data_IF_538893891488
#
_entry.id   IF_538893891488
#
_cell.length_a   1.000
_cell.length_b   1.000
_cell.length_c   1.000
_cell.angle_alpha   90.00
_cell.angle_beta   90.00
_cell.angle_gamma   90.00
#
_symmetry.space_group_name_H-M   'P 1'
#
loop_
_entity.id
_entity.type
_entity.pdbx_description
1 polymer ?
#
# COMPACT_ATOMS: atom_id res chain seq x y z
N UNK A 1 -22.56 -24.07 -35.52
CA UNK A 1 -22.99 -24.34 -34.29
C UNK A 1 -22.41 -24.16 -33.33
N UNK A 2 -22.35 -23.22 -32.61
CA UNK A 2 -22.50 -23.39 -30.75
C UNK A 2 -23.06 -21.68 -30.80
N UNK A 3 -24.37 -21.40 -31.00
CA UNK A 3 -24.58 -20.03 -30.22
C UNK A 3 -24.42 -19.69 -28.66
N UNK A 4 -24.20 -18.77 -28.33
CA UNK A 4 -24.01 -18.24 -27.12
C UNK A 4 -25.13 -17.18 -27.13
N UNK A 5 -26.36 -17.90 -26.07
CA UNK A 5 -27.13 -16.70 -26.05
C UNK A 5 -26.57 -15.93 -24.79
N UNK A 6 -27.00 -14.48 -24.91
CA UNK A 6 -26.72 -13.77 -23.49
C UNK A 6 -27.94 -13.40 -23.36
N UNK A 7 -28.52 -13.49 -22.25
CA UNK A 7 -29.70 -13.00 -21.79
C UNK A 7 -29.96 -11.65 -21.15
N UNK A 8 -30.96 -11.01 -22.44
CA UNK A 8 -30.91 -9.72 -21.95
C UNK A 8 -32.15 -10.20 -20.75
N UNK A 9 -31.93 -9.69 -19.27
CA UNK A 9 -32.53 -9.75 -18.54
C UNK A 9 -32.40 -8.48 -17.43
N UNK A 10 -31.05 -7.99 -16.77
CA UNK A 10 -30.52 -7.03 -16.30
C UNK A 10 -30.53 -5.63 -16.56
N UNK A 11 -31.03 -5.11 -17.56
CA UNK A 11 -30.67 -3.62 -18.40
C UNK A 11 -31.65 -3.04 -18.36
N UNK A 12 -32.99 -3.15 -17.71
CA UNK A 12 -34.72 -2.87 -18.09
C UNK A 12 -35.49 -1.93 -16.88
N UNK A 13 -34.21 -1.50 -15.89
CA UNK A 13 -35.11 -1.19 -14.40
C UNK A 13 -33.71 0.48 -14.22
N UNK A 14 -34.24 1.22 -15.96
CA UNK A 14 -33.91 2.70 -15.17
C UNK A 14 -34.13 3.70 -16.19
N UNK A 15 -35.10 3.33 -17.35
CA UNK A 15 -35.63 4.31 -18.31
C UNK A 15 -37.02 4.66 -18.34
N UNK A 16 -37.19 5.74 -17.31
CA UNK A 16 -38.73 5.92 -17.37
C UNK A 16 -39.56 6.77 -18.01
N UNK A 17 -39.06 7.08 -19.49
CA UNK A 17 -39.94 7.76 -20.44
C UNK A 17 -39.84 7.10 -21.56
N UNK A 18 -41.30 6.89 -22.85
CA UNK A 18 -40.70 6.57 -23.99
C UNK A 18 -40.36 7.53 -24.72
N UNK A 19 -40.07 9.12 -24.74
CA UNK A 19 -39.23 9.78 -25.21
C UNK A 19 -37.80 9.49 -25.15
N UNK A 20 -37.46 9.03 -23.94
CA UNK A 20 -35.63 9.26 -23.68
C UNK A 20 -34.78 7.64 -24.91
N UNK A 21 -35.98 6.85 -25.07
CA UNK A 21 -35.72 5.36 -26.20
C UNK A 21 -35.59 6.21 -27.51
N UNK A 22 -36.88 6.34 -27.63
CA UNK A 22 -36.76 7.47 -28.92
C UNK A 22 -35.27 8.44 -29.33
N UNK A 23 -34.61 9.12 -27.92
CA UNK A 23 -33.97 10.08 -28.52
C UNK A 23 -32.75 9.00 -28.34
N UNK A 24 -32.12 8.22 -27.43
CA UNK A 24 -31.47 7.17 -27.63
C UNK A 24 -31.37 6.13 -29.10
N UNK A 25 -32.63 5.87 -29.26
CA UNK A 25 -32.25 5.61 -30.87
C UNK A 25 -32.27 6.16 -31.79
N UNK A 26 -32.55 7.41 -31.94
CA UNK A 26 -31.78 8.54 -32.92
C UNK A 26 -30.32 8.77 -32.98
N UNK A 27 -29.60 8.78 -31.59
CA UNK A 27 -27.91 9.13 -31.23
C UNK A 27 -27.40 7.21 -31.66
N UNK A 28 -27.90 6.41 -31.68
CA UNK A 28 -27.49 5.32 -32.22
C UNK A 28 -27.48 5.23 -33.74
N UNK A 29 -28.65 5.73 -34.94
CA UNK A 29 -28.76 5.82 -36.12
C UNK A 29 -28.02 6.86 -36.20
N UNK A 30 -27.63 7.72 -35.81
CA UNK A 30 -26.85 8.98 -36.27
C UNK A 30 -27.61 9.63 -36.89
N UNK A 31 -29.24 9.70 -36.79
CA UNK A 31 -29.99 10.66 -37.85
C UNK A 31 -30.34 12.30 -36.64
N UNK A 32 -30.47 13.48 -38.06
CA UNK A 32 -30.23 14.72 -37.55
C UNK A 32 -31.87 15.20 -38.18
N UNK A 33 -32.42 16.16 -37.60
CA UNK A 33 -34.06 16.51 -37.80
C UNK A 33 -34.13 17.27 -39.53
N UNK A 34 -33.36 16.99 -40.21
CA UNK A 34 -33.54 17.88 -41.71
C UNK A 34 -32.90 17.00 -43.12
N UNK A 35 -33.42 15.89 -42.89
CA UNK A 35 -33.24 14.91 -44.12
C UNK A 35 -34.47 13.92 -44.16
N UNK A 36 -35.02 13.62 -45.59
CA UNK A 36 -36.10 12.72 -45.74
C UNK A 36 -35.02 11.26 -46.55
N UNK A 37 -35.58 10.51 -46.26
CA UNK A 37 -34.47 8.70 -46.59
C UNK A 37 -34.50 8.83 -48.13
N UNK A 38 -33.21 8.72 -48.26
CA UNK A 38 -32.29 8.24 -49.90
C UNK A 38 -30.88 8.22 -49.68
N UNK A 39 -30.51 6.86 -49.39
CA UNK A 39 -29.22 6.19 -49.53
C UNK A 39 -28.13 6.68 -48.84
N UNK A 40 -27.60 6.85 -47.69
CA UNK A 40 -26.13 6.81 -47.54
C UNK A 40 -25.99 5.65 -46.85
N UNK A 41 -24.70 4.91 -47.74
CA UNK A 41 -23.41 4.27 -46.67
C UNK A 41 -23.09 4.84 -45.71
N UNK A 42 -23.23 5.02 -44.43
CA UNK A 42 -22.58 5.92 -43.79
C UNK A 42 -21.60 4.77 -42.87
N UNK A 43 -20.23 4.89 -42.84
CA UNK A 43 -19.80 4.51 -41.81
C UNK A 43 -19.85 5.39 -40.43
N UNK A 44 -20.65 4.50 -39.61
CA UNK A 44 -20.73 4.92 -38.23
C UNK A 44 -19.68 4.52 -37.21
N UNK A 45 -18.86 5.62 -36.88
CA UNK A 45 -17.73 5.76 -35.97
C UNK A 45 -18.38 5.47 -34.16
N UNK A 46 -18.40 4.02 -34.09
CA UNK A 46 -18.62 4.03 -32.81
C UNK A 46 -18.48 4.27 -31.85
N UNK A 47 -17.18 5.18 -31.25
CA UNK A 47 -16.76 6.24 -30.91
C UNK A 47 -17.28 7.59 -30.22
N UNK A 48 -17.58 8.01 -31.39
CA UNK A 48 -18.68 9.50 -31.81
C UNK A 48 -20.30 8.85 -30.82
N UNK A 49 -20.88 8.07 -31.14
CA UNK A 49 -21.98 7.71 -30.21
C UNK A 49 -21.71 7.20 -29.05
N UNK A 50 -20.94 6.24 -28.99
CA UNK A 50 -20.46 6.49 -27.27
C UNK A 50 -20.02 7.45 -26.53
N UNK A 51 -19.29 8.32 -27.32
CA UNK A 51 -19.23 9.48 -26.78
C UNK A 51 -20.57 10.73 -26.42
N UNK A 52 -21.47 10.30 -27.31
CA UNK A 52 -22.41 11.37 -27.43
C UNK A 52 -23.96 10.71 -26.11
N UNK A 53 -23.74 9.02 -26.17
CA UNK A 53 -24.46 8.78 -25.33
C UNK A 53 -23.87 9.00 -23.52
N UNK A 54 -22.77 8.83 -23.54
CA UNK A 54 -22.20 8.91 -22.13
C UNK A 54 -22.40 10.70 -22.01
N UNK A 55 -22.59 11.78 -22.99
CA UNK A 55 -22.42 12.93 -22.24
C UNK A 55 -24.09 12.86 -22.03
N UNK A 56 -24.91 12.11 -22.45
CA UNK A 56 -26.34 12.71 -22.70
C UNK A 56 -26.87 12.09 -21.16
N UNK A 57 -26.22 10.48 -20.89
CA UNK A 57 -26.67 10.07 -19.44
C UNK A 57 -25.52 11.19 -18.03
N UNK A 58 -24.46 11.56 -18.65
CA UNK A 58 -24.08 12.48 -17.49
C UNK A 58 -24.77 13.80 -17.30
N UNK A 59 -25.61 14.44 -18.50
CA UNK A 59 -26.86 15.24 -18.44
C UNK A 59 -27.69 15.09 -17.43
N UNK A 60 -28.03 14.00 -17.38
CA UNK A 60 -29.47 13.94 -17.17
C UNK A 60 -29.21 13.33 -15.42
N UNK A 61 -27.90 12.54 -15.13
CA UNK A 61 -27.30 12.42 -13.78
C UNK A 61 -27.11 13.72 -12.72
N UNK A 62 -27.36 15.03 -13.22
CA UNK A 62 -26.94 16.05 -12.22
C UNK A 62 -28.32 16.91 -11.84
N UNK A 63 -29.47 16.15 -12.33
CA UNK A 63 -30.67 16.80 -11.73
C UNK A 63 -31.65 16.05 -10.71
N UNK A 64 -31.46 16.55 -9.34
CA UNK A 64 -32.23 16.02 -7.87
C UNK A 64 -32.59 14.45 -7.70
N UNK A 65 -32.12 14.19 -6.56
CA UNK A 65 -32.80 12.79 -6.31
C UNK A 65 -34.41 13.07 -5.84
N UNK A 66 -34.82 12.13 -6.01
CA UNK A 66 -36.25 11.44 -5.85
C UNK A 66 -36.70 11.23 -3.92
N UNK A 67 -37.49 12.22 -3.41
CA UNK A 67 -38.21 12.36 -1.80
C UNK A 67 -38.39 10.84 -1.91
N UNK A 68 -38.34 10.20 -0.85
CA UNK A 68 -39.23 8.93 -0.22
C UNK A 68 -39.63 7.70 -0.31
N UNK A 69 -38.92 6.76 0.26
CA UNK A 69 -39.68 5.56 1.19
C UNK A 69 -38.22 4.99 2.36
N UNK A 70 -38.77 5.14 3.16
CA UNK A 70 -38.46 5.18 4.56
C UNK A 70 -39.26 3.33 5.20
N UNK A 71 -38.91 2.06 4.77
CA UNK A 71 -38.40 1.06 5.86
C UNK A 71 -37.60 -0.29 5.65
N UNK A 72 -36.70 -0.42 6.11
CA UNK A 72 -36.50 -2.31 6.48
C UNK A 72 -35.59 -2.81 5.99
N UNK A 73 -34.44 -2.08 5.67
CA UNK A 73 -33.04 -2.98 5.40
C UNK A 73 -32.35 -2.85 6.63
N UNK A 74 -32.04 -3.97 7.33
CA UNK A 74 -30.52 -3.73 8.48
C UNK A 74 -29.65 -3.11 7.64
N UNK A 75 -28.90 -1.82 8.59
CA UNK A 75 -27.49 -1.56 8.17
C UNK A 75 -26.51 -2.78 8.11
N UNK A 76 -25.96 -2.96 7.18
CA UNK A 76 -24.71 -3.50 7.07
C UNK A 76 -23.79 -2.28 6.62
N UNK A 77 -23.00 -1.93 7.88
CA UNK A 77 -22.40 -0.52 7.73
C UNK A 77 -20.86 -1.38 7.00
N UNK A 78 -21.03 -1.09 5.66
CA UNK A 78 -19.92 -0.98 4.98
C UNK A 78 -19.49 0.72 5.00
N UNK A 79 -18.48 0.87 6.18
CA UNK A 79 -17.63 1.71 6.21
C UNK A 79 -16.52 1.35 5.05
N UNK A 80 -16.87 2.08 3.80
CA UNK A 80 -15.25 2.02 3.17
C UNK A 80 -14.26 2.81 3.44
N UNK A 81 -12.84 1.99 3.72
CA UNK A 81 -11.86 2.88 3.81
C UNK A 81 -11.44 4.41 3.09
N UNK A 82 -12.30 4.02 1.79
CA UNK A 82 -11.70 5.42 0.71
C UNK A 82 -12.38 6.66 1.54
N UNK A 83 -13.32 6.81 2.73
CA UNK A 83 -13.91 7.63 3.77
C UNK A 83 -12.87 8.44 4.87
N UNK A 84 -11.82 7.46 5.04
CA UNK A 84 -10.96 8.70 5.51
C UNK A 84 -10.19 9.76 4.48
N UNK A 85 -10.98 10.88 5.13
CA UNK A 85 -10.71 12.13 4.17
C UNK A 85 -9.12 12.56 4.30
N UNK A 86 -8.31 11.64 3.02
CA UNK A 86 -7.24 12.33 2.70
C UNK A 86 -7.67 13.58 1.61
N UNK A 87 -6.75 14.29 2.27
CA UNK A 87 -7.55 16.20 1.01
C UNK A 87 -6.63 15.30 -0.09
N UNK A 88 -6.92 15.97 -1.27
CA UNK A 88 -6.71 15.78 -2.87
C UNK A 88 -5.53 15.88 -2.89
N UNK A 89 -4.58 14.76 -3.30
CA UNK A 89 -3.54 15.06 -3.54
C UNK A 89 -3.12 15.65 -4.37
N UNK A 90 -2.02 16.79 -5.10
CA UNK A 90 -2.00 17.33 -5.87
C UNK A 90 -0.63 16.45 -6.95
N UNK A 91 -1.23 16.32 -8.59
CA UNK A 91 -0.53 15.59 -9.52
C UNK A 91 0.92 16.03 -9.27
N UNK A 92 1.64 15.07 -9.41
CA UNK A 92 2.99 15.48 -9.81
C UNK A 92 3.53 14.05 -10.18
N UNK A 93 4.77 14.56 -11.21
CA UNK A 93 5.43 14.12 -12.40
C UNK A 93 6.27 12.81 -11.95
N UNK A 94 5.53 11.33 -13.26
CA UNK A 94 6.30 10.36 -12.74
C UNK A 94 7.59 10.10 -12.90
N UNK A 95 8.54 9.76 -11.83
CA UNK A 95 9.69 10.03 -11.25
C UNK A 95 10.79 8.95 -12.12
N UNK A 96 10.06 7.70 -12.75
CA UNK A 96 10.90 6.96 -13.38
C UNK A 96 10.97 7.96 -14.95
N UNK A 97 9.64 8.50 -15.30
CA UNK A 97 9.84 9.35 -16.52
C UNK A 97 11.14 10.43 -16.43
N UNK A 98 10.66 11.15 -15.33
CA UNK A 98 11.70 12.36 -14.87
C UNK A 98 13.23 11.87 -15.05
N UNK A 99 13.33 10.95 -14.40
CA UNK A 99 14.42 10.53 -14.31
C UNK A 99 15.17 9.76 -15.98
N UNK A 100 14.48 9.36 -16.53
CA UNK A 100 15.04 9.43 -18.44
C UNK A 100 15.43 10.53 -18.88
N UNK A 101 14.31 11.83 -18.65
CA UNK A 101 14.65 13.35 -19.02
C UNK A 101 16.46 13.47 -18.44
N UNK A 102 16.72 13.28 -17.12
CA UNK A 102 17.63 13.33 -16.48
C UNK A 102 18.99 12.78 -17.10
N UNK A 103 18.76 12.23 -17.93
CA UNK A 103 19.99 11.69 -17.94
C UNK A 103 20.87 11.40 -19.52
N UNK A 104 20.45 12.42 -20.04
CA UNK A 104 20.92 13.34 -21.50
C UNK A 104 20.93 14.60 -21.48
N UNK A 105 21.55 15.78 -19.90
CA UNK A 105 21.82 16.91 -20.38
C UNK A 105 22.35 17.01 -18.91
N UNK A 106 22.67 18.68 -18.85
CA UNK A 106 22.88 19.22 -17.46
C UNK A 106 21.55 19.33 -16.66
N UNK A 107 20.20 18.72 -17.24
CA UNK A 107 19.34 19.10 -16.49
C UNK A 107 19.23 18.87 -14.55
N UNK A 108 19.12 19.75 -13.67
CA UNK A 108 19.19 19.75 -12.56
C UNK A 108 18.19 19.03 -11.95
N UNK A 109 18.14 18.39 -11.20
CA UNK A 109 17.31 17.49 -10.20
C UNK A 109 16.13 18.61 -9.88
N UNK A 110 14.68 18.35 -10.27
CA UNK A 110 13.68 19.52 -9.73
C UNK A 110 13.66 20.13 -8.27
N UNK A 111 14.15 21.15 -8.03
CA UNK A 111 13.99 21.56 -6.53
C UNK A 111 13.19 20.81 -5.98
N UNK A 112 12.05 20.50 -5.94
CA UNK A 112 11.01 19.99 -4.68
C UNK A 112 11.52 18.65 -4.82
N UNK A 113 12.45 17.79 -5.33
CA UNK A 113 13.32 16.41 -5.04
C UNK A 113 14.53 16.84 -4.64
N UNK A 114 15.03 17.87 -3.89
CA UNK A 114 16.47 18.07 -4.03
C UNK A 114 16.21 18.09 -2.21
N UNK A 115 16.94 16.98 -1.34
CA UNK A 115 16.66 17.06 0.13
C UNK A 115 18.44 16.88 0.80
N UNK A 116 18.97 17.64 0.21
CA UNK A 116 20.86 18.03 1.31
C UNK A 116 20.32 17.53 2.79
N UNK A 117 19.65 18.26 3.56
CA UNK A 117 20.26 17.79 4.78
C UNK A 117 19.74 16.31 5.39
N UNK A 118 18.86 15.75 4.61
CA UNK A 118 18.92 14.17 4.69
C UNK A 118 19.54 13.71 4.02
N UNK A 119 19.61 13.85 2.72
CA UNK A 119 20.53 13.36 1.71
C UNK A 119 22.59 12.95 2.75
N UNK A 120 22.75 14.23 3.34
CA UNK A 120 23.95 14.20 3.82
C UNK A 120 24.26 13.82 5.58
N UNK A 121 23.71 12.84 6.01
CA UNK A 121 23.36 13.06 7.68
C UNK A 121 24.63 11.69 7.59
N UNK A 122 25.33 12.00 8.71
CA UNK A 122 25.85 10.42 9.03
C UNK A 122 25.48 8.44 8.94
N UNK A 123 26.31 7.79 8.10
CA UNK A 123 25.29 6.90 7.92
C UNK A 123 26.55 5.69 8.39
N UNK A 124 26.54 4.89 9.22
CA UNK A 124 27.48 3.79 9.74
C UNK A 124 27.55 2.92 8.50
N UNK A 125 28.11 2.27 7.74
CA UNK A 125 28.23 1.09 6.57
C UNK A 125 29.22 0.02 7.24
N UNK A 126 29.97 0.37 8.38
CA UNK A 126 31.31 -0.59 8.05
C UNK A 126 31.32 -0.96 9.69
N UNK A 127 30.31 -1.46 10.67
CA UNK A 127 30.73 -2.22 11.76
C UNK A 127 29.90 -3.36 11.58
N UNK A 128 30.68 -4.82 11.83
CA UNK A 128 29.81 -5.97 11.61
C UNK A 128 28.97 -6.26 12.67
N UNK A 129 29.06 -5.18 13.51
CA UNK A 129 28.11 -5.72 15.23
C UNK A 129 26.78 -4.38 14.54
N UNK A 130 26.54 -4.05 13.01
CA UNK A 130 25.52 -3.18 13.12
C UNK A 130 24.54 -3.44 12.04
N UNK A 131 24.42 -5.37 11.91
CA UNK A 131 23.60 -5.83 10.63
C UNK A 131 22.59 -6.38 11.98
N UNK A 132 21.29 -6.01 11.50
CA UNK A 132 19.72 -6.24 11.94
C UNK A 132 19.72 -7.67 12.33
N UNK A 133 19.10 -8.41 13.28
CA UNK A 133 19.24 -9.27 13.88
C UNK A 133 18.64 -10.35 12.58
N UNK A 134 19.10 -11.29 12.55
CA UNK A 134 18.55 -12.75 11.44
C UNK A 134 17.62 -13.96 12.55
N UNK A 135 16.29 -13.96 11.98
CA UNK A 135 15.80 -15.00 12.85
C UNK A 135 15.31 -16.28 11.70
N UNK A 136 14.98 -17.42 12.28
CA UNK A 136 15.12 -18.45 11.30
C UNK A 136 13.48 -18.83 11.86
N UNK A 137 12.72 -18.92 10.69
CA UNK A 137 11.36 -19.25 10.89
C UNK A 137 11.39 -20.98 11.72
N UNK A 138 12.21 -22.13 10.85
CA UNK A 138 12.04 -23.16 11.21
C UNK A 138 12.93 -23.17 12.78
N UNK A 139 13.50 -22.83 13.08
CA UNK A 139 14.18 -22.92 14.24
C UNK A 139 13.09 -22.04 15.09
N UNK A 140 12.13 -21.28 15.41
CA UNK A 140 11.30 -20.84 15.97
C UNK A 140 9.88 -21.89 16.14
N UNK A 141 9.75 -22.89 15.24
CA UNK A 141 8.51 -23.91 14.89
C UNK A 141 9.43 -25.05 15.50
N UNK A 142 10.74 -25.16 15.59
CA UNK A 142 10.93 -26.57 15.79
C UNK A 142 11.14 -26.17 17.31
N UNK A 143 10.45 -27.54 18.71
CA UNK A 143 10.50 -27.52 19.89
C UNK A 143 12.14 -27.84 20.60
N UNK A 144 12.43 -27.55 19.84
CA UNK A 144 14.24 -28.07 20.31
C UNK A 144 14.88 -26.27 20.19
N UNK A 145 14.78 -25.96 19.63
CA UNK A 145 15.28 -24.49 19.41
C UNK A 145 14.66 -23.59 19.80
N UNK A 146 13.38 -23.64 19.66
CA UNK A 146 12.01 -22.37 19.51
C UNK A 146 11.94 -21.41 20.82
N UNK A 147 12.64 -22.11 21.99
CA UNK A 147 12.61 -20.89 23.09
C UNK A 147 13.13 -20.05 23.05
N UNK A 148 15.57 -20.92 22.10
CA UNK A 148 16.34 -19.42 22.17
C UNK A 148 15.90 -18.54 21.05
N UNK A 149 15.01 -19.31 19.89
CA UNK A 149 14.92 -18.53 18.91
C UNK A 149 13.70 -17.35 18.81
N UNK A 150 12.59 -17.59 19.81
CA UNK A 150 11.79 -17.09 20.69
C UNK A 150 12.74 -15.84 21.43
N UNK A 151 13.63 -15.87 21.66
CA UNK A 151 14.27 -14.97 23.01
C UNK A 151 14.81 -13.95 22.07
N UNK A 152 15.50 -14.20 21.13
CA UNK A 152 15.88 -13.79 20.29
C UNK A 152 15.21 -12.89 18.89
N UNK A 153 13.98 -13.76 18.62
CA UNK A 153 12.83 -12.71 18.24
C UNK A 153 12.63 -11.75 19.29
N UNK A 154 12.31 -11.78 20.16
CA UNK A 154 11.86 -10.73 21.46
C UNK A 154 12.90 -9.87 21.58
N UNK A 155 14.11 -10.40 21.21
CA UNK A 155 15.46 -9.22 21.30
C UNK A 155 15.42 -8.00 20.43
N UNK A 156 15.29 -8.93 19.49
CA UNK A 156 15.33 -8.44 17.91
C UNK A 156 14.35 -6.96 18.01
N UNK A 157 12.78 -7.36 18.28
CA UNK A 157 12.06 -6.89 18.72
C UNK A 157 12.06 -5.02 19.33
N UNK A 158 12.49 -5.64 20.54
CA UNK A 158 12.88 -4.50 21.59
C UNK A 158 14.07 -4.30 21.00
N UNK A 159 15.14 -3.85 20.59
CA UNK A 159 16.97 -3.82 20.27
C UNK A 159 16.74 -3.21 19.56
N UNK A 160 16.08 -3.44 18.05
CA UNK A 160 16.33 -3.23 16.86
C UNK A 160 14.78 -2.96 15.96
N UNK A 161 13.73 -3.53 16.49
CA UNK A 161 12.75 -3.27 15.75
C UNK A 161 12.25 -4.07 14.55
N UNK A 162 13.89 -4.37 14.06
CA UNK A 162 13.93 -4.84 12.81
C UNK A 162 14.82 -5.99 12.38
N UNK A 163 14.36 -7.14 11.88
CA UNK A 163 15.07 -8.29 11.56
C UNK A 163 15.04 -8.76 10.45
N UNK A 164 16.11 -9.84 9.67
CA UNK A 164 15.53 -10.53 8.68
C UNK A 164 15.14 -11.96 9.10
N UNK A 165 13.75 -12.42 8.18
CA UNK A 165 13.76 -13.29 8.34
C UNK A 165 13.99 -14.80 6.94
N UNK A 166 14.38 -15.75 7.75
CA UNK A 166 15.25 -17.01 6.50
C UNK A 166 14.79 -18.04 6.99
N UNK A 167 14.48 -18.53 6.05
CA UNK A 167 13.77 -20.30 6.03
C UNK A 167 11.83 -19.78 6.35
N UNK A 168 11.62 -19.13 6.11
CA UNK A 168 10.16 -18.47 6.00
C UNK A 168 9.19 -19.10 5.66
N UNK A 169 9.34 -20.52 4.64
CA UNK A 169 8.16 -21.09 4.45
C UNK A 169 7.59 -20.84 3.08
N UNK A 170 7.46 -19.61 2.80
CA UNK A 170 6.87 -19.26 1.54
C UNK A 170 7.72 -19.85 0.60
N UNK A 171 7.07 -20.46 -0.60
CA UNK A 171 8.11 -21.13 -1.75
C UNK A 171 8.20 -20.20 -2.41
N UNK A 172 9.80 -20.63 -2.63
CA UNK A 172 10.57 -20.10 -4.23
C UNK A 172 9.41 -19.33 -5.03
N UNK A 173 9.18 -20.81 -5.71
CA UNK A 173 8.31 -20.11 -6.95
C UNK A 173 7.18 -18.51 -6.85
N UNK A 174 6.27 -18.48 -5.69
CA UNK A 174 5.86 -17.83 -4.90
C UNK A 174 6.00 -16.48 -5.15
N UNK A 175 7.49 -16.45 -4.57
CA UNK A 175 8.72 -15.40 -4.77
C UNK A 175 9.03 -14.75 -5.82
N UNK A 176 9.71 -15.77 -6.57
CA UNK A 176 10.48 -15.48 -8.06
C UNK A 176 8.97 -14.70 -9.04
N UNK A 177 8.03 -15.49 -8.65
CA UNK A 177 6.95 -15.07 -9.56
C UNK A 177 6.38 -13.49 -9.62
N UNK A 178 5.65 -13.39 -8.53
CA UNK A 178 5.64 -12.14 -8.07
C UNK A 178 6.58 -10.95 -8.60
N UNK A 179 7.88 -11.47 -7.79
CA UNK A 179 9.37 -10.45 -8.37
C UNK A 179 9.55 -10.08 -9.73
N UNK A 180 9.21 -10.94 -10.34
CA UNK A 180 8.76 -11.42 -12.05
C UNK A 180 7.85 -10.52 -12.69
N UNK A 181 6.97 -10.60 -12.11
CA UNK A 181 5.45 -9.72 -12.74
C UNK A 181 5.68 -8.12 -12.13
N UNK A 182 5.90 -7.96 -10.74
CA UNK A 182 6.59 -6.34 -10.47
C UNK A 182 7.29 -5.86 -11.71
N UNK A 183 8.04 -6.52 -11.88
CA UNK A 183 9.89 -6.01 -12.69
C UNK A 183 8.90 -5.65 -14.31
N UNK A 184 8.07 -6.86 -14.64
CA UNK A 184 7.79 -6.72 -15.74
C UNK A 184 6.78 -5.54 -15.94
N UNK A 185 5.72 -5.31 -15.04
CA UNK A 185 4.93 -4.55 -14.63
C UNK A 185 5.78 -3.09 -14.53
N UNK A 186 6.64 -3.09 -14.20
CA UNK A 186 7.07 -1.05 -13.74
C UNK A 186 8.32 -0.98 -15.35
N UNK A 187 8.20 -2.13 -15.79
CA UNK A 187 8.98 -2.25 -17.58
C UNK A 187 8.13 -1.73 -18.20
N UNK A 188 6.76 -1.21 -18.22
CA UNK A 188 5.74 -1.15 -19.32
C UNK A 188 6.12 0.76 -19.45
N UNK A 189 5.07 0.59 -20.75
CA UNK A 189 5.33 2.02 -21.28
C UNK A 189 4.58 3.07 -20.03
N UNK A 190 4.47 3.95 -19.55
CA UNK A 190 4.20 5.51 -18.61
C UNK A 190 2.34 4.90 -19.08
N UNK A 191 2.12 4.75 -20.10
CA UNK A 191 0.67 4.91 -20.54
C UNK A 191 -0.32 3.82 -19.79
N UNK A 192 0.70 2.67 -20.02
CA UNK A 192 0.25 1.45 -18.80
C UNK A 192 -0.01 1.55 -17.76
N UNK A 193 1.42 1.82 -16.87
CA UNK A 193 1.06 2.03 -15.84
C UNK A 193 0.01 2.74 -15.54
N UNK A 194 0.28 4.06 -15.82
CA UNK A 194 -0.88 4.98 -15.17
C UNK A 194 -2.42 5.20 -15.74
N UNK A 195 -3.20 3.61 -16.13
CA UNK A 195 -4.14 3.14 -16.58
C UNK A 195 -4.61 2.65 -15.11
N UNK A 196 -3.73 2.45 -14.15
CA UNK A 196 -3.70 2.11 -12.51
C UNK A 196 -3.87 3.44 -11.79
N UNK A 197 -3.74 4.68 -12.31
CA UNK A 197 -3.31 5.73 -11.33
C UNK A 197 -4.30 5.85 -10.30
N UNK A 198 -3.85 6.38 -8.93
CA UNK A 198 -4.54 6.92 -8.03
C UNK A 198 -5.53 7.99 -8.28
N UNK A 199 -6.54 7.46 -7.91
CA UNK A 199 -7.82 8.32 -8.17
C UNK A 199 -8.08 9.66 -7.15
N UNK A 200 -8.96 10.81 -7.07
CA UNK A 200 -9.04 11.46 -5.61
C UNK A 200 -10.00 10.71 -4.52
N UNK A 201 -9.66 10.81 -3.29
CA UNK A 201 -10.42 10.06 -2.24
C UNK A 201 -9.84 8.95 -1.84
N UNK A 202 -8.94 8.05 -3.06
CA UNK A 202 -8.41 6.71 -2.99
C UNK A 202 -7.53 6.68 -2.71
N UNK A 203 -6.81 5.68 -1.37
CA UNK A 203 -5.33 5.50 -1.11
C UNK A 203 -4.74 4.39 -1.98
N UNK A 204 -5.56 3.78 -2.89
CA UNK A 204 -5.13 2.45 -4.40
C UNK A 204 -4.83 3.34 -5.64
N UNK A 205 -3.77 2.75 -6.09
CA UNK A 205 -3.49 2.91 -7.50
C UNK A 205 -1.69 3.54 -7.35
N UNK A 206 -1.56 3.67 -8.89
CA UNK A 206 -0.26 3.89 -8.89
C UNK A 206 0.07 5.59 -8.98
N UNK A 207 0.88 5.90 -8.50
CA UNK A 207 1.12 7.45 -8.01
C UNK A 207 2.56 7.88 -6.71
N UNK A 208 1.64 8.81 -6.57
CA UNK A 208 2.65 9.47 -5.13
C UNK A 208 1.32 9.61 -3.97
N UNK A 209 1.22 9.34 -2.97
CA UNK A 209 0.53 9.90 -1.91
C UNK A 209 0.96 11.09 -1.13
N UNK A 210 0.08 11.91 -0.21
CA UNK A 210 0.69 13.10 0.10
C UNK A 210 0.65 14.25 -0.19
N UNK A 211 0.56 14.27 -1.94
CA UNK A 211 1.39 16.07 -1.76
C UNK A 211 0.35 16.79 -1.90
N UNK A 212 1.03 17.72 -0.28
CA UNK A 212 -0.63 18.78 0.07
C UNK A 212 0.17 19.98 -0.62
N UNK A 213 0.83 20.26 -1.06
CA UNK A 213 1.42 21.73 -1.35
C UNK A 213 2.86 21.84 -2.63
N UNK A 214 2.75 23.01 -3.38
CA UNK A 214 3.74 22.69 -4.47
C UNK A 214 5.12 22.96 -3.88
N UNK A 215 5.08 23.48 -2.39
CA UNK A 215 6.36 24.10 -1.93
C UNK A 215 6.73 22.74 -1.25
N UNK A 216 6.35 21.57 -1.24
CA UNK A 216 6.25 20.41 -0.09
C UNK A 216 7.37 19.49 -1.36
N UNK A 217 8.03 19.05 -0.61
CA UNK A 217 9.29 18.37 -1.26
C UNK A 217 9.31 17.10 -1.42
N UNK A 218 9.66 16.06 -2.08
CA UNK A 218 8.99 15.35 -3.30
C UNK A 218 10.22 13.95 -3.31
N UNK A 219 9.64 12.55 -2.46
CA UNK A 219 10.05 11.53 -2.89
C UNK A 219 10.70 10.87 -4.05
N UNK A 220 11.94 10.75 -4.25
CA UNK A 220 12.49 10.17 -5.80
C UNK A 220 12.37 8.65 -5.92
N UNK A 221 10.92 8.22 -6.16
CA UNK A 221 10.24 7.04 -5.97
C UNK A 221 8.65 7.34 -6.81
N UNK A 222 8.73 6.43 -7.42
CA UNK A 222 6.95 5.77 -7.86
C UNK A 222 6.76 4.80 -6.74
N UNK A 223 5.17 5.12 -6.35
CA UNK A 223 4.47 3.62 -5.63
C UNK A 223 3.74 3.01 -6.15
N UNK A 224 2.95 2.07 -5.74
CA UNK A 224 1.73 1.40 -6.49
C UNK A 224 0.76 0.59 -5.00
N UNK A 225 0.02 1.32 -4.25
CA UNK A 225 -0.75 0.92 -3.20
C UNK A 225 -1.63 -0.07 -3.63
N UNK A 226 -2.14 -0.83 -3.18
CA UNK A 226 -3.49 -2.18 -2.93
C UNK A 226 -3.97 -2.33 -1.75
N UNK A 227 -4.99 -2.64 -1.34
CA UNK A 227 -5.61 -3.65 -0.63
C UNK A 227 -5.48 -4.97 -1.14
N UNK A 228 -5.05 -5.68 -0.10
CA UNK A 228 -4.89 -7.16 -0.42
C UNK A 228 -5.77 -7.98 0.14
N UNK A 229 -6.51 -7.68 1.47
CA UNK A 229 -7.00 -8.53 2.43
C UNK A 229 -7.89 -7.65 3.22
N UNK A 230 -8.60 -8.08 3.28
CA UNK A 230 -9.88 -8.88 3.24
C UNK A 230 -10.04 -9.17 1.65
N UNK A 231 -10.24 -10.65 1.04
CA UNK A 231 -10.53 -10.40 -0.46
C UNK A 231 -11.44 -9.35 -1.14
N UNK A 232 -12.81 -9.24 -0.23
CA UNK A 232 -13.82 -8.34 -0.67
C UNK A 232 -13.74 -7.29 -0.14
N UNK A 233 -12.39 -6.34 0.33
CA UNK A 233 -12.04 -5.27 0.58
C UNK A 233 -11.30 -4.60 -1.00
N UNK A 234 -10.91 -5.79 -2.07
CA UNK A 234 -10.10 -5.27 -3.27
C UNK A 234 -11.01 -4.59 -4.14
N UNK A 235 -10.68 -3.85 -4.60
CA UNK A 235 -10.98 -2.66 -6.24
C UNK A 235 -10.44 -3.40 -6.98
N UNK A 236 -10.87 -4.43 -7.90
CA UNK A 236 -10.35 -4.71 -8.91
C UNK A 236 -9.96 -4.09 -10.36
N UNK A 237 -10.47 -2.41 -10.36
CA UNK A 237 -9.61 -1.76 -11.27
C UNK A 237 -8.65 -1.85 -10.96
N UNK A 238 -7.82 -1.39 -9.72
CA UNK A 238 -6.07 -1.30 -9.41
C UNK A 238 -5.66 -2.39 -9.90
N UNK A 239 -5.79 -3.61 -9.34
CA UNK A 239 -5.76 -4.87 -9.51
C UNK A 239 -4.64 -5.19 -10.97
N UNK A 240 -3.65 -4.71 -11.13
CA UNK A 240 -2.52 -5.12 -12.24
C UNK A 240 -2.89 -6.05 -12.97
N UNK A 241 -3.31 -6.24 -13.77
CA UNK A 241 -3.53 -7.28 -15.16
C UNK A 241 -2.58 -7.71 -16.64
N UNK A 242 -1.56 -6.84 -16.51
CA UNK A 242 -0.65 -6.82 -16.87
C UNK A 242 0.85 -6.85 -16.87
N UNK A 243 1.68 -8.09 -16.21
CA UNK A 243 1.39 -9.31 -16.79
C UNK A 243 0.19 -10.15 -16.70
N UNK A 244 -0.19 -11.20 -17.46
CA UNK A 244 -1.53 -11.80 -17.31
C UNK A 244 -1.62 -12.83 -15.51
N UNK A 245 -0.03 -12.83 -15.33
CA UNK A 245 0.17 -13.81 -14.05
C UNK A 245 -0.42 -12.90 -12.99
N UNK A 246 -0.36 -11.71 -12.96
CA UNK A 246 -0.07 -10.73 -11.94
C UNK A 246 -1.02 -10.64 -11.13
N UNK A 247 -2.33 -10.53 -10.98
CA UNK A 247 -3.08 -10.54 -9.90
C UNK A 247 -3.12 -11.98 -8.80
N UNK A 248 -2.51 -12.98 -10.08
CA UNK A 248 -2.76 -14.92 -9.47
C UNK A 248 -1.28 -14.67 -8.32
N UNK A 249 -0.18 -13.80 -8.96
CA UNK A 249 1.27 -13.59 -8.21
C UNK A 249 1.17 -13.09 -7.08
N UNK A 250 0.41 -11.64 -7.28
CA UNK A 250 -0.10 -10.65 -6.33
C UNK A 250 -0.77 -11.64 -4.85
N UNK A 251 -2.06 -12.72 -5.37
CA UNK A 251 -2.73 -13.05 -4.55
C UNK A 251 -2.00 -14.49 -3.81
N UNK A 252 -0.96 -15.20 -4.26
CA UNK A 252 -0.03 -16.36 -3.67
C UNK A 252 0.28 -15.52 -2.85
N UNK A 253 1.07 -14.80 -2.93
CA UNK A 253 2.15 -13.84 -2.32
C UNK A 253 1.64 -13.46 -1.15
N UNK A 254 0.32 -12.41 -0.95
CA UNK A 254 -0.34 -12.15 -0.01
C UNK A 254 -0.70 -13.17 0.92
N UNK A 255 -1.07 -14.22 0.40
CA UNK A 255 -1.75 -15.56 0.90
C UNK A 255 -0.89 -16.03 2.03
N UNK A 256 0.63 -16.28 1.27
CA UNK A 256 1.93 -17.03 2.28
C UNK A 256 2.32 -15.57 2.91
N UNK A 257 2.34 -14.78 2.59
CA UNK A 257 2.93 -13.61 3.45
C UNK A 257 1.58 -13.24 5.10
N UNK A 258 0.50 -13.92 4.78
CA UNK A 258 -0.52 -13.55 5.59
C UNK A 258 0.17 -14.77 6.56
N UNK A 259 0.34 -16.33 6.22
CA UNK A 259 0.78 -17.22 7.55
C UNK A 259 2.20 -17.05 7.78
N UNK A 260 3.31 -16.68 7.51
CA UNK A 260 4.41 -16.01 7.75
C UNK A 260 3.74 -15.40 9.16
N UNK A 261 3.43 -13.73 9.02
CA UNK A 261 2.81 -13.04 9.68
C UNK A 261 2.29 -13.60 11.19
N UNK A 262 1.39 -14.44 10.42
CA UNK A 262 -0.18 -15.11 12.09
C UNK A 262 1.16 -15.66 12.79
N UNK A 263 2.14 -16.61 11.96
CA UNK A 263 3.27 -17.17 12.96
C UNK A 263 3.90 -16.26 14.28
N UNK A 264 4.33 -15.50 13.51
CA UNK A 264 5.43 -14.49 13.97
C UNK A 264 5.02 -14.26 15.27
N UNK A 265 3.24 -13.00 14.53
CA UNK A 265 2.83 -12.28 15.94
C UNK A 265 2.34 -13.90 17.13
N UNK A 266 1.96 -14.93 17.43
CA UNK A 266 1.83 -15.69 17.89
C UNK A 266 3.03 -15.97 18.67
N UNK A 267 4.40 -16.12 17.85
CA UNK A 267 5.85 -16.20 19.06
C UNK A 267 5.64 -14.98 19.74
N UNK A 268 5.84 -13.76 18.97
CA UNK A 268 5.64 -12.30 19.56
C UNK A 268 4.59 -12.42 20.95
N UNK A 269 3.58 -12.77 20.67
CA UNK A 269 2.74 -13.07 22.22
C UNK A 269 3.04 -13.41 23.39
N UNK A 270 3.37 -14.66 22.87
CA UNK A 270 4.29 -15.69 24.11
C UNK A 270 5.90 -15.32 24.50
N UNK A 271 6.24 -14.57 23.44
CA UNK A 271 7.18 -13.64 24.20
C UNK A 271 7.29 -12.76 25.16
N UNK A 272 5.93 -12.17 25.09
CA UNK A 272 5.64 -10.96 25.78
C UNK A 272 4.48 -11.47 27.30
N UNK A 273 4.71 -12.55 26.86
CA UNK A 273 4.04 -13.47 28.12
C UNK A 273 2.53 -13.28 28.55
N UNK A 274 1.60 -13.27 27.15
CA UNK A 274 0.47 -13.05 27.16
C UNK A 274 0.02 -14.25 26.15
N UNK A 275 -1.75 -14.52 26.42
CA UNK A 275 -2.20 -15.59 25.79
C UNK A 275 -2.03 -14.94 24.02
N UNK A 276 -1.35 -16.11 23.08
CA UNK A 276 -1.58 -15.86 21.69
C UNK A 276 -2.37 -15.05 21.13
N UNK A 277 -3.90 -15.51 21.21
CA UNK A 277 -5.42 -15.11 21.14
C UNK A 277 -5.57 -13.83 21.37
N UNK A 278 -5.12 -13.06 22.25
CA UNK A 278 -5.19 -12.08 23.12
C UNK A 278 -4.68 -11.15 21.78
N UNK A 279 -3.92 -11.74 21.24
CA UNK A 279 -2.39 -10.57 20.22
C UNK A 279 -3.38 -11.05 18.76
N UNK A 280 -4.14 -12.07 18.40
CA UNK A 280 -4.25 -12.46 17.30
C UNK A 280 -5.61 -12.13 16.97
N UNK A 281 -6.50 -11.99 18.44
CA UNK A 281 -8.07 -10.87 17.39
C UNK A 281 -7.92 -10.03 17.31
N UNK A 282 -7.07 -8.60 17.65
CA UNK A 282 -6.73 -7.54 17.04
C UNK A 282 -6.66 -7.86 15.37
N UNK A 283 -5.19 -8.66 14.89
CA UNK A 283 -5.22 -8.84 13.58
C UNK A 283 -6.06 -9.94 13.16
N UNK A 284 -7.11 -9.99 13.54
CA UNK A 284 -8.40 -11.06 12.72
C UNK A 284 -8.96 -10.51 11.47
N UNK A 285 -8.93 -12.04 10.67
CA UNK A 285 -9.40 -11.34 9.61
C UNK A 285 -7.73 -11.26 8.49
N UNK A 286 -6.86 -11.34 8.96
CA UNK A 286 -5.58 -10.78 8.62
C UNK A 286 -5.74 -9.65 7.35
N UNK A 287 -6.10 -8.38 7.52
CA UNK A 287 -5.86 -7.29 6.83
C UNK A 287 -4.81 -6.87 6.37
N UNK A 288 -4.89 -6.67 5.19
CA UNK A 288 -3.76 -6.52 4.33
C UNK A 288 -3.27 -5.43 3.45
N UNK A 289 -2.52 -4.43 3.26
CA UNK A 289 -2.15 -3.45 1.93
C UNK A 289 -0.61 -3.66 1.53
N UNK A 290 -0.31 -3.37 0.72
CA UNK A 290 0.65 -3.54 -0.59
C UNK A 290 0.97 -2.09 -0.60
N UNK A 291 2.39 -1.56 -0.44
CA UNK A 291 3.12 -0.85 -0.95
C UNK A 291 4.36 -1.68 -2.35
N UNK A 292 4.46 -1.48 -3.48
CA UNK A 292 5.21 -1.60 -4.47
C UNK A 292 5.80 -0.47 -4.76
N UNK A 293 7.25 -0.23 -4.71
CA UNK A 293 7.84 0.81 -5.01
C UNK A 293 8.92 0.81 -5.80
N UNK A 294 8.83 1.79 -7.20
CA UNK A 294 10.47 1.54 -7.92
C UNK A 294 11.03 2.68 -7.23
N UNK A 295 12.46 2.80 -7.42
CA UNK A 295 13.56 3.92 -7.37
C UNK A 295 14.08 4.37 -8.62
N UNK A 296 13.95 5.11 -9.27
CA UNK A 296 14.81 5.11 -10.62
C UNK A 296 16.28 5.60 -10.14
N UNK A 297 17.27 5.17 -10.71
CA UNK A 297 18.85 5.24 -10.95
C UNK A 297 18.79 6.95 -10.87
N UNK A 298 19.27 7.88 -10.08
CA UNK A 298 20.01 9.27 -9.94
C UNK A 298 21.49 9.48 -9.58
N UNK A 299 22.27 10.01 -10.84
CA UNK A 299 23.79 10.59 -10.93
C UNK A 299 23.70 11.54 -9.69
N UNK A 300 22.82 12.14 -9.14
CA UNK A 300 22.91 13.07 -7.58
C UNK A 300 22.57 11.95 -6.53
N UNK A 301 22.18 11.10 -6.33
CA UNK A 301 21.39 10.35 -5.19
C UNK A 301 22.19 10.59 -4.10
N UNK A 302 23.12 11.67 -3.64
CA UNK A 302 23.51 12.37 -2.34
C UNK A 302 22.62 13.46 -2.13
N UNK A 303 21.45 13.97 -3.06
CA UNK A 303 20.59 15.03 -3.12
C UNK A 303 19.48 14.44 -3.40
N UNK A 304 19.08 13.25 -3.10
CA UNK A 304 17.63 13.08 -3.16
C UNK A 304 17.30 11.79 -2.47
N UNK A 305 16.09 11.60 -1.97
CA UNK A 305 15.86 10.29 -0.36
C UNK A 305 14.35 9.97 -1.67
N UNK A 306 14.61 8.17 -1.54
CA UNK A 306 13.84 7.69 -2.33
C UNK A 306 12.29 7.14 -1.42
N UNK A 307 12.49 7.50 0.01
CA UNK A 307 11.53 7.42 0.50
C UNK A 307 11.48 8.26 2.00
N UNK A 308 11.39 9.16 2.45
CA UNK A 308 11.43 9.69 3.36
C UNK A 308 11.21 8.77 4.97
N UNK A 309 12.23 9.63 5.88
CA UNK A 309 12.64 8.88 7.38
C UNK A 309 10.93 9.03 7.84
N UNK A 310 10.32 8.34 8.17
CA UNK A 310 9.09 7.38 9.12
C UNK A 310 8.99 6.42 9.13
N UNK A 311 8.50 6.42 10.44
CA UNK A 311 7.64 4.38 10.84
C UNK A 311 6.47 4.17 10.26
N UNK A 312 6.47 3.07 10.38
CA UNK A 312 5.05 2.20 9.93
C UNK A 312 4.48 2.46 11.10
N UNK A 313 2.49 2.94 10.40
CA UNK A 313 1.23 2.69 11.05
C UNK A 313 0.46 1.79 11.41
N UNK A 314 1.40 0.44 11.46
CA UNK A 314 1.12 -0.67 11.42
C UNK A 314 1.37 -1.91 12.35
N UNK A 315 1.20 -2.92 12.53
CA UNK A 315 1.51 -4.08 13.30
C UNK A 315 2.73 -4.47 13.16
N UNK A 316 2.95 -5.46 12.12
CA UNK A 316 4.10 -5.62 10.92
C UNK A 316 4.11 -5.02 9.91
N UNK A 317 5.47 -5.48 9.74
CA UNK A 317 5.77 -4.79 8.05
C UNK A 317 6.61 -6.04 7.31
N UNK A 318 6.39 -6.42 6.21
CA UNK A 318 7.10 -7.53 5.99
C UNK A 318 7.42 -6.86 4.65
N UNK A 319 9.12 -6.72 4.60
CA UNK A 319 9.26 -6.05 3.35
C UNK A 319 10.23 -7.26 2.20
N UNK A 320 10.24 -7.28 1.27
CA UNK A 320 10.83 -7.57 0.59
C UNK A 320 11.75 -7.09 -0.67
N UNK A 321 12.63 -7.53 -0.81
CA UNK A 321 13.61 -6.53 -1.63
C UNK A 321 13.42 -7.84 -3.30
N UNK A 322 13.43 -6.75 -3.96
CA UNK A 322 12.86 -7.28 -5.67
C UNK A 322 13.93 -7.84 -6.29
N UNK A 323 14.92 -6.56 -6.19
CA UNK A 323 16.00 -7.00 -6.82
C UNK A 323 17.42 -6.67 -6.07
N UNK A 324 18.60 -6.75 -5.92
CA UNK A 324 19.92 -6.68 -5.26
C UNK A 324 20.55 -5.31 -4.92
N UNK A 325 19.99 -4.44 -4.96
CA UNK A 325 19.87 -2.98 -5.41
C UNK A 325 19.37 -2.45 -3.59
N UNK A 326 21.15 -2.20 -2.84
CA UNK A 326 20.04 -1.66 -1.81
C UNK A 326 19.82 -0.39 -1.35
N UNK A 327 19.78 -0.10 -0.41
CA UNK A 327 18.93 1.53 0.00
C UNK A 327 17.95 1.48 1.40
N UNK A 328 18.09 0.59 1.92
CA UNK A 328 17.38 0.60 2.95
C UNK A 328 18.60 1.18 4.32
N UNK A 329 18.02 2.23 5.21
CA UNK A 329 18.40 2.53 6.37
C UNK A 329 17.70 2.80 7.17
N UNK A 330 17.99 2.15 8.11
CA UNK A 330 16.98 2.58 9.52
C UNK A 330 17.95 3.03 11.35
N UNK A 331 17.38 3.94 11.59
CA UNK A 331 17.70 4.46 12.84
C UNK A 331 17.92 4.12 13.87
N UNK A 332 19.35 3.79 14.46
CA UNK A 332 19.92 3.47 15.21
C UNK A 332 20.70 3.93 16.24
N UNK A 333 20.32 4.30 17.63
CA UNK A 333 21.02 5.62 18.33
C UNK A 333 21.65 6.61 17.92
N UNK A 334 20.35 7.26 17.25
CA UNK A 334 20.38 8.54 16.73
C UNK A 334 22.06 8.68 15.62
N UNK A 335 21.40 7.53 14.65
CA UNK A 335 22.61 7.38 13.45
C UNK A 335 21.75 6.09 12.32
N UNK A 336 22.02 6.69 11.15
CA UNK A 336 21.71 5.98 10.26
C UNK A 336 22.40 4.62 10.35
N UNK A 337 21.50 3.75 9.90
CA UNK A 337 22.37 2.39 9.52
C UNK A 337 22.11 1.88 8.38
N UNK A 338 22.55 1.26 7.57
CA UNK A 338 22.38 0.23 6.19
C UNK A 338 21.91 -0.86 6.32
N UNK A 339 20.96 -1.68 6.07
CA UNK A 339 20.25 -2.38 5.84
C UNK A 339 20.51 -3.31 4.86
N UNK A 340 21.76 -4.30 4.75
CA UNK A 340 21.97 -5.40 3.89
C UNK A 340 20.96 -6.61 4.01
N UNK A 341 19.95 -6.70 2.85
CA UNK A 341 19.05 -7.83 2.61
C UNK A 341 20.02 -9.09 2.27
N UNK A 342 19.70 -9.82 3.22
CA UNK A 342 19.94 -11.35 2.71
C UNK A 342 19.18 -11.95 1.21
N UNK A 343 19.87 -12.56 0.65
CA UNK A 343 19.48 -13.08 -0.87
C UNK A 343 17.73 -14.07 -0.10
N UNK A 344 17.00 -13.61 -0.63
CA UNK A 344 15.84 -14.47 -0.33
C UNK A 344 14.81 -14.61 1.09
N UNK A 345 15.76 -13.45 1.95
CA UNK A 345 15.45 -13.01 3.49
C UNK A 345 14.26 -11.99 2.98
N UNK A 346 13.50 -12.06 4.04
CA UNK A 346 12.35 -10.83 4.24
C UNK A 346 12.96 -9.96 4.97
N UNK A 347 12.60 -8.64 5.20
CA UNK A 347 13.24 -7.44 6.22
C UNK A 347 11.55 -7.67 6.98
N UNK A 348 11.87 -7.72 8.29
CA UNK A 348 10.49 -7.69 8.94
C UNK A 348 10.76 -6.22 9.85
N UNK A 349 9.51 -5.69 10.25
CA UNK A 349 10.10 -4.74 11.75
C UNK A 349 8.48 -4.00 12.04
N UNK A 350 9.04 -4.18 13.35
CA UNK A 350 7.63 -3.25 13.74
C UNK A 350 7.18 -2.22 13.68
N UNK A 351 5.36 -1.86 13.45
CA UNK A 351 5.20 -0.36 13.20
C UNK A 351 4.72 -0.26 14.61
N UNK A 352 4.22 0.73 14.34
CA UNK A 352 3.47 2.25 15.95
C UNK A 352 2.62 1.26 16.56
N UNK A 353 1.37 0.45 16.06
CA UNK A 353 0.50 -0.36 16.40
C UNK A 353 1.20 -0.92 17.62
N UNK A 354 2.16 -2.07 17.00
CA UNK A 354 2.83 -2.94 17.74
C UNK A 354 3.30 -2.46 18.58
N UNK A 355 4.36 -1.78 18.76
CA UNK A 355 4.51 -0.58 19.50
C UNK A 355 3.60 -0.28 20.97
N UNK A 356 2.91 0.26 20.51
CA UNK A 356 1.70 0.44 21.24
C UNK A 356 0.52 -0.82 21.93
N UNK A 357 0.63 -1.75 21.59
CA UNK A 357 -0.39 -3.16 22.00
C UNK A 357 1.10 -3.83 22.86
N UNK A 358 2.21 -3.69 22.90
CA UNK A 358 3.46 -4.37 23.52
C UNK A 358 3.80 -3.48 25.21
N UNK A 359 3.26 -2.41 25.02
CA UNK A 359 3.02 -0.88 25.74
C UNK A 359 4.35 -0.38 25.86
N UNK A 360 4.78 -0.84 24.47
CA UNK A 360 6.41 -0.04 24.36
C UNK A 360 7.33 -0.78 24.88
N UNK A 361 7.18 -2.34 24.77
CA UNK A 361 8.23 -3.63 25.03
C UNK A 361 8.80 -3.41 23.16
N UNK A 362 8.09 -3.65 22.68
CA UNK A 362 8.78 -3.42 21.11
C UNK A 362 8.92 -2.26 20.29
N UNK A 363 10.09 -1.94 19.71
CA UNK A 363 10.27 -0.72 19.00
C UNK A 363 9.68 -0.42 17.43
N UNK A 364 9.21 0.57 17.40
CA UNK A 364 8.41 1.10 16.02
C UNK A 364 9.82 1.70 15.90
N UNK A 365 10.86 1.95 14.58
CA UNK A 365 12.08 2.21 14.08
C UNK A 365 11.45 3.02 13.36
N UNK A 366 12.17 4.69 13.26
CA UNK A 366 12.61 5.16 12.19
C UNK A 366 13.47 4.89 10.70
N UNK A 367 12.48 4.82 9.67
CA UNK A 367 13.51 4.18 8.60
C UNK A 367 13.68 5.27 7.04
N UNK A 368 13.75 4.79 6.62
CA UNK A 368 14.32 5.60 5.50
C UNK A 368 15.17 4.82 3.72
N UNK A 369 14.36 4.81 2.48
CA UNK A 369 15.02 4.70 1.60
C UNK A 369 16.06 5.28 0.80
N UNK A 370 17.10 5.28 0.16
CA UNK A 370 17.69 5.66 -0.60
C UNK A 370 17.72 5.01 -2.08
N UNK A 371 17.92 5.86 -2.77
CA UNK A 371 17.84 6.00 -4.22
C UNK A 371 19.79 5.45 -4.32
N UNK A 372 19.76 4.70 -5.90
CA UNK A 372 21.29 4.37 -6.27
C UNK A 372 21.57 5.13 -7.24
N UNK A 373 23.05 5.22 -8.05
CA UNK A 373 23.10 6.37 -8.72
C UNK A 373 23.01 5.56 -9.77
N UNK A 374 23.10 4.43 -10.62
CA UNK A 374 23.37 4.19 -11.82
C UNK A 374 22.53 2.66 -11.59
N UNK A 375 21.53 2.15 -10.82
CA UNK A 375 20.87 1.21 -11.07
C UNK A 375 19.24 1.27 -10.57
N UNK A 376 18.30 0.72 -10.71
CA UNK A 376 16.86 0.97 -10.04
C UNK A 376 16.88 -0.07 -9.05
N UNK A 377 15.90 0.80 -8.01
CA UNK A 377 16.01 -0.30 -6.97
C UNK A 377 14.24 -0.83 -7.28
N UNK A 378 13.74 -1.77 -6.65
CA UNK A 378 12.64 -2.36 -6.16
C UNK A 378 12.15 -2.88 -5.07
N UNK A 379 11.31 -2.64 -4.34
CA UNK A 379 10.51 -3.17 -3.38
C UNK A 379 9.41 -3.65 -3.39
N UNK A 380 8.89 -4.49 -2.48
CA UNK A 380 7.57 -4.76 -2.39
C UNK A 380 7.29 -4.71 -0.54
N UNK A 381 6.15 -3.68 0.52
CA UNK A 381 5.93 -3.88 1.93
C UNK A 381 4.64 -4.34 2.05
N UNK A 382 4.23 -5.38 2.67
CA UNK A 382 3.22 -5.62 3.07
C UNK A 382 2.82 -5.49 4.77
N UNK A 383 1.85 -4.75 4.57
CA UNK A 383 1.36 -3.98 6.04
C UNK A 383 0.85 -4.67 6.26
N UNK A 384 0.54 -5.38 8.10
CA UNK A 384 -0.73 -6.14 8.33
C UNK A 384 -1.20 -5.55 9.53
N UNK A 385 -2.21 -5.46 9.52
CA UNK A 385 -2.98 -4.38 9.71
C UNK A 385 -4.22 -4.79 11.15
N UNK A 386 -4.17 -4.31 11.77
CA UNK A 386 -5.69 -4.14 12.81
C UNK A 386 -7.07 -4.42 11.87
N UNK A 387 -8.18 -5.67 12.40
CA UNK A 387 -9.00 -5.22 12.12
C UNK A 387 -9.68 -3.59 12.24
N UNK A 388 -11.04 -3.56 11.02
CA UNK A 388 -11.09 -1.92 10.85
C UNK A 388 -11.84 -1.50 12.12
N UNK A 389 -12.36 -2.28 13.42
CA UNK A 389 -13.25 -2.28 14.59
C UNK A 389 -12.24 -2.46 15.70
N UNK A 390 -11.20 -2.29 14.83
CA UNK A 390 -9.83 -2.65 16.53
C UNK A 390 -10.28 -1.31 17.52
N UNK A 391 -9.71 -1.70 18.64
CA UNK A 391 -8.95 -0.46 19.20
C UNK A 391 -7.52 -0.47 19.78
N UNK A 392 -7.00 0.49 19.22
CA UNK A 392 -5.87 0.22 19.65
C UNK A 392 -4.65 0.89 20.90
N UNK A 393 -4.25 0.03 21.56
CA UNK A 393 -4.42 0.35 22.68
C UNK A 393 -3.29 -0.88 23.95
N UNK A 394 -2.69 -0.24 24.74
CA UNK A 394 -1.68 -1.16 25.42
C UNK A 394 -2.82 -2.86 25.85
N UNK A 395 -2.02 -3.10 25.67
CA UNK A 395 -3.15 -4.66 25.83
C UNK A 395 -2.88 -4.99 27.58
N UNK A 396 -4.30 -5.22 28.31
CA UNK A 396 -4.95 -5.09 29.53
C UNK A 396 -3.66 -5.90 30.17
N UNK A 397 -2.76 -6.90 29.31
CA UNK A 397 -2.21 -8.19 30.41
C UNK A 397 -1.02 -7.38 30.57
N UNK A 398 -0.67 -6.96 29.93
CA UNK A 398 0.60 -6.35 29.77
C UNK A 398 0.57 -4.86 30.82
N UNK A 399 -0.69 -3.98 30.69
CA UNK A 399 -1.02 -2.88 31.67
C UNK A 399 -0.86 -3.30 32.79
N UNK A 400 -1.60 -4.30 33.38
CA UNK A 400 -1.33 -4.77 34.53
C UNK A 400 -0.40 -5.01 35.11
N UNK A 401 0.71 -6.12 34.39
CA UNK A 401 1.91 -6.85 34.74
C UNK A 401 2.99 -5.16 34.61
N UNK A 402 2.83 -4.46 33.99
CA UNK A 402 3.50 -3.24 33.80
C UNK A 402 3.35 -2.13 34.69
N UNK A 403 2.47 -2.47 35.62
CA UNK A 403 1.54 -1.30 36.88
C UNK A 403 1.22 0.27 36.07
N UNK A 404 1.00 -0.19 34.52
CA UNK A 404 0.00 1.46 34.22
C UNK A 404 0.33 1.25 32.34
N UNK A 405 -0.11 1.36 31.55
CA UNK A 405 -0.20 2.10 30.47
C UNK A 405 0.55 3.10 30.31
N UNK A 406 1.25 3.22 28.98
CA UNK A 406 2.26 4.24 28.41
C UNK A 406 1.76 4.69 27.44
N UNK A 407 0.68 4.34 27.09
CA UNK A 407 0.04 5.25 25.76
C UNK A 407 -1.27 4.87 25.99
N UNK A 408 -2.19 6.23 25.53
CA UNK A 408 -3.54 5.90 25.33
C UNK A 408 -4.14 5.21 24.40
N UNK A 409 -5.79 4.81 24.35
CA UNK A 409 -6.50 4.20 23.60
C UNK A 409 -6.89 4.77 22.78
N UNK A 410 -7.09 4.34 21.23
CA UNK A 410 -7.84 4.82 20.15
C UNK A 410 -8.31 4.11 19.34
N UNK A 411 -9.61 4.02 19.05
CA UNK A 411 -10.31 3.26 17.62
C UNK A 411 -9.07 3.48 16.37
N UNK A 412 -9.05 2.10 15.65
CA UNK A 412 -8.20 2.00 14.44
C UNK A 412 -8.17 3.03 13.42
N UNK A 413 -9.52 3.18 13.28
CA UNK A 413 -9.65 4.01 12.19
C UNK A 413 -9.24 5.32 12.58
N UNK A 414 -9.50 5.89 13.46
CA UNK A 414 -9.07 7.15 13.69
C UNK A 414 -7.90 7.19 14.13
N UNK A 415 -7.02 6.12 14.50
CA UNK A 415 -5.58 6.06 14.58
C UNK A 415 -4.86 6.30 13.22
N UNK A 416 -5.64 5.66 12.64
CA UNK A 416 -5.20 5.57 10.83
C UNK A 416 -5.58 7.25 10.43
N UNK A 417 -6.44 7.51 10.77
CA UNK A 417 -6.67 8.94 9.99
C UNK A 417 -5.85 10.03 10.45
N UNK A 418 -5.57 9.88 12.17
CA UNK A 418 -4.56 11.16 12.50
C UNK A 418 -3.00 10.55 12.24
N UNK A 419 -2.92 9.12 11.88
CA UNK A 419 -1.51 9.14 11.15
C UNK A 419 -1.21 9.38 10.10
N UNK A 420 -1.82 9.56 9.17
CA UNK A 420 -2.07 10.08 7.72
C UNK A 420 -2.15 11.55 7.53
N UNK A 421 -2.92 12.31 8.89
CA UNK A 421 -2.65 13.74 9.10
C UNK A 421 -1.54 14.10 9.66
N UNK A 422 -1.12 13.17 10.15
CA UNK A 422 0.52 14.03 10.38
C UNK A 422 1.95 13.52 9.37
N UNK A 423 1.28 13.51 8.05
CA UNK A 423 1.98 13.62 6.86
C UNK A 423 3.45 12.79 7.02
N UNK A 424 3.25 11.82 7.72
CA UNK A 424 4.70 10.53 8.14
C UNK A 424 5.55 11.58 8.44
N UNK A 425 5.30 12.35 9.40
CA UNK A 425 6.38 13.03 10.01
C UNK A 425 7.01 12.26 11.45
N UNK A 426 8.00 11.33 10.60
CA UNK A 426 8.86 10.72 11.72
C UNK A 426 7.81 9.84 12.43
N UNK A 427 7.91 10.24 14.29
CA UNK A 427 6.96 9.16 14.92
C UNK A 427 6.70 10.30 16.14
N UNK A 428 5.73 11.58 15.34
CA UNK A 428 5.17 12.49 15.90
C UNK A 428 3.46 11.94 16.87
N UNK A 429 3.05 11.46 15.44
CA UNK A 429 1.68 10.64 15.74
C UNK A 429 1.87 9.71 17.20
N UNK A 430 2.74 8.74 17.17
CA UNK A 430 3.15 7.55 17.87
C UNK A 430 3.58 8.07 19.62
N UNK A 431 4.11 9.69 19.48
CA UNK A 431 4.39 10.16 20.26
C UNK A 431 3.43 11.04 20.96
N UNK A 432 2.72 11.54 20.04
CA UNK A 432 1.50 11.84 20.45
C UNK A 432 0.39 11.43 21.63
N UNK A 433 0.48 9.76 21.41
CA UNK A 433 -0.53 8.92 22.25
C UNK A 433 0.46 8.20 23.58
N UNK A 434 1.62 9.33 24.22
CA UNK A 434 2.34 8.41 25.07
C UNK A 434 1.42 8.97 26.10
N UNK A 435 1.20 8.22 27.04
CA UNK A 435 0.57 8.94 28.34
C UNK A 435 1.92 9.70 29.15
N UNK A 436 1.54 10.71 30.02
CA UNK A 436 2.77 11.96 30.50
C UNK A 436 2.72 11.08 31.48
#
# INVERSE_FOLDING_TARGET
>A
MFEMEVDNEDVADEIDNEDDLRELEKLHLGIDDNHTPANLDVDIDMGQVMMRIMIYIRRRAVKQPPQGYRQHIRESETIDMAHAEGGESLPVPNVQALAQTCIGSATQIPKRYIRMEEGGEEVISHNISAAIPIIDLNRLLDPQSSKEESAKLGSACKQWGFFQLINHGVPDDVISNFKSDMTEFFKQPLEAKMAYSMVPGNLEGYGQHFVVSENQKLDWADMFYLMLRPSDSRDMRFWPSSPPSFRNSLDRYSSEAAKVVLCLLRFLAMDMGIEPESLLDIFRGQPQSLRMTYYPPCKQADKVVGLSPHTDGTGLTLLLQVNDVQGLQIRKDGKWVVVNALNGAFIINCGDILEILSNGRYKSIEHRAMVHPTEERMSAAIFHQPRKDATVGPLPELVKNDGGARYSSIGYMDFIKGFFAAKLDGRDHLNSLKNQ
#
